data_IF_395007646492
#
_entry.id   IF_395007646492
#
_cell.length_a   1.000
_cell.length_b   1.000
_cell.length_c   1.000
_cell.angle_alpha   90.00
_cell.angle_beta   90.00
_cell.angle_gamma   90.00
#
_symmetry.space_group_name_H-M   'P 1'
#
loop_
_entity.id
_entity.type
_entity.pdbx_description
1 polymer ?
#
# COMPACT_ATOMS: atom_id res chain seq x y z
N UNK A 1 -7.11 -11.18 -2.95
CA UNK A 1 -6.31 -10.31 -3.64
C UNK A 1 -5.30 -9.95 -2.68
N UNK A 2 -3.98 -9.46 -2.73
CA UNK A 2 -2.49 -9.10 -2.20
C UNK A 2 -2.64 -7.28 -2.31
N UNK A 3 -2.46 -6.57 -1.21
CA UNK A 3 -2.61 -5.24 -1.58
C UNK A 3 -1.40 -3.99 -0.46
N UNK A 4 -1.05 -3.63 -1.11
CA UNK A 4 0.05 -2.47 -0.71
C UNK A 4 -0.57 -1.10 -0.32
N UNK A 5 0.53 -0.38 0.84
CA UNK A 5 0.01 1.06 0.95
C UNK A 5 1.43 1.48 1.23
N UNK A 6 1.47 2.59 0.62
CA UNK A 6 2.57 3.27 1.31
C UNK A 6 2.02 5.09 2.80
N UNK A 7 2.26 5.22 3.53
CA UNK A 7 1.45 5.73 4.30
C UNK A 7 2.91 6.29 5.78
N UNK A 8 2.45 7.73 6.33
CA UNK A 8 3.33 8.21 7.28
C UNK A 8 3.10 7.29 8.32
N UNK A 9 4.19 6.40 8.98
CA UNK A 9 4.37 5.30 9.61
C UNK A 9 5.21 5.98 10.73
N UNK A 10 4.59 6.11 11.97
CA UNK A 10 5.36 6.88 13.40
C UNK A 10 6.12 5.76 13.96
N UNK A 11 5.78 4.38 14.30
CA UNK A 11 6.24 3.49 14.69
C UNK A 11 6.51 2.12 13.51
N UNK A 12 7.95 2.17 12.92
CA UNK A 12 7.90 0.95 12.26
C UNK A 12 7.83 -0.22 12.86
N UNK A 13 8.20 -0.30 14.27
CA UNK A 13 7.97 -1.52 14.78
C UNK A 13 6.73 -2.47 15.54
N UNK A 14 5.93 -1.29 15.13
CA UNK A 14 4.53 -1.47 15.97
C UNK A 14 4.38 -3.38 15.31
N UNK A 15 3.05 -3.64 16.30
CA UNK A 15 2.69 -5.02 16.32
C UNK A 15 1.37 -5.07 14.86
N UNK A 16 0.29 -3.77 15.38
CA UNK A 16 -0.74 -3.35 14.52
C UNK A 16 -0.65 -2.02 14.28
N UNK A 17 -1.49 -1.72 12.96
CA UNK A 17 -1.25 -0.41 12.09
C UNK A 17 -2.71 -0.42 11.99
N UNK A 18 -3.33 1.08 12.29
CA UNK A 18 -4.65 1.56 12.01
C UNK A 18 -4.53 2.54 11.09
N UNK A 19 -5.12 2.52 9.65
CA UNK A 19 -4.69 3.42 8.45
C UNK A 19 -6.49 3.76 8.28
N UNK A 20 -6.67 5.22 8.86
CA UNK A 20 -8.15 5.99 8.75
C UNK A 20 -8.51 6.32 7.48
N UNK A 21 -9.56 6.16 7.15
CA UNK A 21 -9.59 6.66 5.26
C UNK A 21 -8.91 7.04 4.32
N UNK A 22 -8.24 5.66 4.63
CA UNK A 22 -7.28 5.93 3.71
C UNK A 22 -8.05 4.99 1.70
N UNK A 23 -6.96 6.87 1.32
CA UNK A 23 -7.91 6.77 -0.30
C UNK A 23 -7.27 5.11 -1.27
N UNK A 24 -7.99 5.03 -2.06
CA UNK A 24 -7.51 3.71 -2.59
C UNK A 24 -7.50 3.92 -4.00
N UNK A 25 -6.79 2.76 -4.63
CA UNK A 25 -6.26 2.46 -6.27
C UNK A 25 -6.47 0.97 -6.62
N UNK A 26 -6.82 0.86 -8.24
CA UNK A 26 -6.21 -0.30 -8.47
C UNK A 26 -6.93 -1.22 -7.73
N UNK A 27 -8.08 -1.13 -7.26
CA UNK A 27 -8.47 -2.14 -6.89
C UNK A 27 -8.78 -2.23 -4.96
N UNK A 28 -8.41 -1.41 -4.48
CA UNK A 28 -7.67 -1.43 -3.17
C UNK A 28 -8.88 -1.13 -2.41
N UNK A 29 -10.35 -0.07 -3.28
CA UNK A 29 -11.29 -0.42 -2.38
C UNK A 29 -11.56 -2.06 -2.13
N UNK A 30 -11.55 -2.74 -2.71
CA UNK A 30 -11.68 -4.33 -2.22
C UNK A 30 -11.38 -4.75 -1.44
N UNK A 31 -10.49 -4.25 -0.74
CA UNK A 31 -9.48 -4.69 0.77
C UNK A 31 -10.75 -5.32 1.83
N UNK A 32 -10.25 -6.39 2.39
CA UNK A 32 -11.41 -6.87 3.42
C UNK A 32 -10.64 -7.65 4.27
N UNK A 33 -10.71 -8.22 5.49
CA UNK A 33 -10.53 -8.72 6.22
C UNK A 33 -9.81 -10.11 6.20
N UNK A 34 -9.02 -10.43 6.64
CA UNK A 34 -7.43 -11.43 6.35
C UNK A 34 -6.84 -11.43 4.77
N UNK A 35 -7.34 -10.30 4.28
CA UNK A 35 -6.38 -10.27 3.07
C UNK A 35 -5.22 -9.95 3.80
N UNK A 36 -4.13 -10.03 2.59
CA UNK A 36 -2.31 -9.84 2.88
C UNK A 36 -2.45 -8.66 2.67
N UNK A 37 -1.48 -7.60 3.22
CA UNK A 37 -1.03 -6.07 2.68
C UNK A 37 0.25 -6.34 3.33
N UNK A 38 1.23 -5.01 2.32
CA UNK A 38 2.66 -5.19 2.57
C UNK A 38 2.63 -3.38 3.15
N UNK A 39 3.24 -3.08 3.70
CA UNK A 39 3.37 -1.77 4.47
C UNK A 39 4.77 -0.93 3.96
N UNK A 40 4.43 -0.11 3.50
CA UNK A 40 5.01 0.97 3.01
C UNK A 40 5.46 2.30 3.86
N UNK A 41 6.41 2.48 4.22
CA UNK A 41 6.74 3.93 5.06
C UNK A 41 7.15 4.99 4.22
N UNK A 42 6.15 5.80 4.25
CA UNK A 42 6.52 6.92 3.22
C UNK A 42 8.21 7.96 3.26
N UNK A 43 8.80 7.58 2.20
CA UNK A 43 10.18 8.16 2.60
C UNK A 43 10.61 10.44 2.60
N UNK A 44 8.80 10.42 2.16
CA UNK A 44 8.64 11.71 2.27
C UNK A 44 8.72 12.57 3.67
N UNK A 45 7.47 11.66 4.83
CA UNK A 45 7.92 11.52 5.82
C UNK A 45 8.70 10.72 6.87
N UNK A 46 9.72 10.53 6.07
CA UNK A 46 11.20 10.64 6.97
C UNK A 46 11.19 8.15 6.80
N UNK A 47 9.94 7.85 6.36
CA UNK A 47 10.68 6.41 6.33
C UNK A 47 11.49 5.67 5.17
N UNK A 48 11.56 4.43 5.14
CA UNK A 48 12.34 3.93 4.58
C UNK A 48 11.87 2.92 3.71
N UNK A 49 10.48 2.93 2.77
CA UNK A 49 10.03 2.31 2.05
C UNK A 49 9.42 0.74 3.22
N UNK A 50 9.58 -0.33 2.25
CA UNK A 50 9.15 -1.77 2.81
C UNK A 50 9.66 -2.12 4.67
N UNK A 51 8.57 -1.86 5.24
CA UNK A 51 8.74 -2.72 6.37
C UNK A 51 8.26 -3.51 6.99
N UNK A 52 6.71 -3.67 6.93
CA UNK A 52 6.15 -4.94 7.12
C UNK A 52 5.15 -5.65 6.28
N UNK A 53 5.21 -7.04 6.59
CA UNK A 53 4.18 -7.88 5.73
C UNK A 53 2.80 -8.10 7.28
N UNK A 54 1.35 -7.56 6.94
CA UNK A 54 0.45 -8.07 7.83
C UNK A 54 -0.68 -8.58 7.06
N UNK A 55 -1.84 -8.47 7.81
CA UNK A 55 -3.04 -8.98 7.35
C UNK A 55 -4.12 -8.37 8.00
N UNK A 56 -5.19 -8.10 7.20
CA UNK A 56 -6.37 -6.81 7.43
C UNK A 56 -7.23 -8.06 8.82
N UNK A 57 -7.46 -6.99 9.53
CA UNK A 57 -7.90 -7.68 11.05
C UNK A 57 -9.66 -6.87 10.72
N UNK A 58 -9.71 -5.56 10.25
CA UNK A 58 -10.55 -5.07 9.76
C UNK A 58 -11.15 -4.22 8.73
N UNK A 59 -11.85 -4.16 8.29
CA UNK A 59 -11.66 -2.91 6.55
C UNK A 59 -13.73 -2.20 6.76
N UNK A 60 -13.28 -1.28 6.94
CA UNK A 60 -14.65 -0.37 6.60
C UNK A 60 -14.72 0.82 5.29
N UNK A 61 -15.59 0.60 5.07
CA UNK A 61 -16.08 1.66 3.69
C UNK A 61 -16.26 2.86 4.51
N UNK A 62 -15.50 3.97 3.83
CA UNK A 62 -15.82 5.26 4.49
C UNK A 62 -17.18 6.05 3.70
N UNK A 63 -18.09 6.19 4.21
CA UNK A 63 -18.87 7.13 3.13
C UNK A 63 -18.52 8.46 3.20
N UNK A 64 -18.49 9.21 1.51
CA UNK A 64 -18.08 10.59 1.26
C UNK A 64 -19.08 11.40 0.64
N UNK A 65 -19.33 12.49 1.19
CA UNK A 65 -20.33 13.63 0.32
C UNK A 65 -19.73 14.12 -0.18
N UNK A 66 -20.72 14.20 -1.38
CA UNK A 66 -20.13 14.96 -2.31
C UNK A 66 -20.25 16.18 -2.21
N UNK A 67 -19.59 17.42 -2.90
CA UNK A 67 -20.33 18.71 -2.00
C UNK A 67 -21.27 19.54 -3.50
N UNK A 68 -20.43 18.88 -5.26
CA UNK A 68 -21.32 19.35 -5.78
C UNK A 68 -21.82 18.14 -6.91
N UNK A 69 -22.89 18.06 -7.63
CA UNK A 69 -23.10 17.17 -8.55
C UNK A 69 -21.23 17.13 -9.34
N UNK A 70 -21.25 16.08 -9.89
CA UNK A 70 -19.99 15.67 -10.58
C UNK A 70 -18.83 15.74 -10.18
N UNK A 71 -19.06 15.70 -8.77
CA UNK A 71 -17.48 15.92 -8.12
C UNK A 71 -16.83 14.48 -7.85
N UNK A 72 -15.34 14.14 -8.33
CA UNK A 72 -14.91 13.09 -8.68
C UNK A 72 -14.67 12.58 -6.82
N UNK A 73 -15.29 11.73 -6.42
CA UNK A 73 -14.90 10.45 -4.98
C UNK A 73 -13.94 9.62 -5.23
N UNK A 74 -13.02 9.56 -4.64
CA UNK A 74 -11.87 8.99 -4.67
C UNK A 74 -12.49 7.60 -3.18
N UNK A 75 -12.98 6.39 -3.28
CA UNK A 75 -13.41 5.51 -2.60
C UNK A 75 -12.22 5.36 -1.42
N UNK A 76 -12.66 5.65 0.02
CA UNK A 76 -11.48 5.76 0.96
C UNK A 76 -12.18 4.23 2.10
N UNK A 77 -11.43 3.52 2.47
CA UNK A 77 -11.28 2.50 3.39
C UNK A 77 -10.49 3.16 4.82
N UNK A 78 -11.33 2.33 5.79
CA UNK A 78 -10.45 2.54 6.96
C UNK A 78 -9.57 1.00 7.41
N UNK A 79 -8.76 0.68 7.51
CA UNK A 79 -8.19 -0.79 7.50
C UNK A 79 -7.43 -0.94 9.26
N UNK A 80 -7.23 -2.26 9.72
CA UNK A 80 -6.64 -2.14 10.90
C UNK A 80 -5.74 -3.40 10.47
N UNK A 81 -4.61 -3.34 10.83
CA UNK A 81 -3.48 -4.30 9.81
C UNK A 81 -3.06 -5.15 11.35
N UNK A 82 -2.72 -6.38 11.49
CA UNK A 82 -1.86 -7.46 12.29
C UNK A 82 -0.77 -7.54 11.54
N UNK A 83 0.61 -7.09 11.98
CA UNK A 83 1.93 -7.43 11.47
C UNK A 83 2.56 -9.13 11.68
N UNK A 84 2.33 -9.29 10.39
CA UNK A 84 3.02 -11.13 10.50
C UNK A 84 4.33 -11.44 10.66
N UNK A 85 5.22 -10.25 9.51
CA UNK A 85 6.56 -10.47 10.00
C UNK A 85 7.03 -8.68 9.31
N UNK A 86 7.75 -8.39 9.91
CA UNK A 86 9.22 -7.38 9.67
C UNK A 86 10.09 -7.57 7.89
N UNK A 87 10.28 -6.50 7.64
CA UNK A 87 11.21 -7.04 6.35
C UNK A 87 12.32 -7.03 7.07
N UNK A 88 12.98 -8.02 6.37
CA UNK A 88 14.82 -8.04 6.47
C UNK A 88 15.59 -7.62 5.73
N UNK A 89 14.99 -7.00 4.48
CA UNK A 89 15.96 -5.98 3.21
C UNK A 89 14.79 -5.07 3.26
N UNK A 90 15.57 -3.90 2.93
CA UNK A 90 14.98 -2.64 2.24
C UNK A 90 14.47 -2.68 1.61
N UNK A 91 13.58 -2.02 0.75
CA UNK A 91 12.92 -2.03 -0.12
C UNK A 91 12.53 -0.60 -0.33
N UNK A 92 12.85 0.68 -1.29
CA UNK A 92 12.48 1.86 -1.29
C UNK A 92 12.43 2.34 -2.66
N UNK A 93 12.03 3.85 -2.41
CA UNK A 93 12.44 4.98 -3.66
C UNK A 93 13.28 4.52 -4.50
N UNK A 94 14.53 4.66 -4.01
CA UNK A 94 15.87 4.11 -4.23
C UNK A 94 15.92 3.37 -5.16
N UNK A 95 15.45 2.20 -5.06
CA UNK A 95 15.65 0.08 -5.51
C UNK A 95 14.21 0.63 -6.61
N UNK A 96 13.64 1.70 -7.00
CA UNK A 96 12.20 1.33 -7.45
C UNK A 96 12.57 2.04 -8.67
N UNK A 97 12.71 3.67 -8.42
CA UNK A 97 12.84 4.44 -9.51
C UNK A 97 13.39 4.55 -10.15
N UNK A 98 14.40 3.45 -11.07
CA UNK A 98 14.40 3.46 -12.38
C UNK A 98 13.73 2.37 -13.23
N UNK A 99 13.01 1.50 -12.65
CA UNK A 99 11.86 0.85 -13.17
C UNK A 99 10.65 1.70 -13.60
N UNK A 100 10.64 2.10 -14.75
CA UNK A 100 9.81 3.28 -15.66
C UNK A 100 9.39 2.54 -17.12
N UNK A 101 9.67 1.16 -17.45
CA UNK A 101 9.23 0.34 -18.91
C UNK A 101 8.18 -0.05 -18.30
N UNK A 102 7.08 0.90 -18.46
CA UNK A 102 5.81 0.24 -18.07
C UNK A 102 5.21 -0.98 -18.52
N UNK A 103 5.70 -1.27 -19.29
CA UNK A 103 5.51 -2.42 -20.13
C UNK A 103 5.88 -4.11 -19.67
N UNK A 104 6.69 -3.58 -19.38
CA UNK A 104 7.68 -4.89 -19.07
C UNK A 104 7.24 -5.90 -17.79
N UNK A 105 6.12 -5.57 -17.43
CA UNK A 105 5.24 -6.89 -16.42
C UNK A 105 6.00 -7.09 -15.34
N UNK A 106 7.35 -6.16 -14.64
CA UNK A 106 8.33 -6.20 -13.69
C UNK A 106 7.56 -5.99 -12.28
N UNK A 107 7.61 -7.12 -11.16
CA UNK A 107 7.17 -6.87 -10.15
C UNK A 107 7.91 -5.08 -9.11
N UNK A 108 8.86 -4.83 -9.51
CA UNK A 108 9.60 -3.32 -9.13
C UNK A 108 9.00 -2.32 -10.22
N UNK A 109 8.26 -2.78 -11.53
CA UNK A 109 7.87 -1.95 -12.11
C UNK A 109 6.50 -1.46 -11.63
N UNK A 110 5.85 -2.44 -11.58
CA UNK A 110 4.35 -1.94 -10.88
C UNK A 110 4.24 -1.29 -9.70
N UNK A 111 5.44 -1.64 -8.35
CA UNK A 111 5.22 -0.63 -7.26
C UNK A 111 6.05 0.66 -7.59
N UNK A 112 6.75 0.78 -8.57
CA UNK A 112 7.12 2.05 -8.87
C UNK A 112 5.79 3.19 -9.67
N UNK A 113 5.28 2.55 -10.41
CA UNK A 113 4.07 2.47 -11.12
C UNK A 113 3.21 2.86 -9.92
N UNK A 114 2.64 2.43 -9.40
CA UNK A 114 1.57 2.96 -7.96
C UNK A 114 2.15 3.68 -7.18
N UNK A 115 3.56 3.77 -6.46
CA UNK A 115 4.07 4.58 -5.30
C UNK A 115 4.88 5.61 -5.91
N UNK A 116 5.68 5.78 -6.82
CA UNK A 116 6.41 6.59 -7.11
C UNK A 116 6.33 7.40 -8.86
N UNK A 117 5.61 7.02 -8.92
CA UNK A 117 5.19 8.36 -10.66
C UNK A 117 4.23 8.93 -10.32
N UNK A 118 3.19 8.37 -9.11
CA UNK A 118 2.35 9.37 -8.20
C UNK A 118 2.40 9.85 -7.12
N UNK A 119 2.18 11.05 -6.52
CA UNK A 119 2.65 11.26 -4.99
C UNK A 119 1.15 10.63 -4.23
N UNK A 120 0.79 9.44 -4.39
CA UNK A 120 -0.33 9.12 -3.77
C UNK A 120 0.28 7.69 -2.05
N UNK A 121 -0.62 8.22 -0.99
CA UNK A 121 -0.53 7.17 -0.19
C UNK A 121 -2.19 7.01 -0.26
N UNK A 122 -1.53 5.71 -1.16
CA UNK A 122 -3.30 5.18 -1.00
C UNK A 122 -3.39 3.29 -0.84
N UNK A 123 -4.46 3.17 -0.48
CA UNK A 123 -4.26 1.34 -0.67
C UNK A 123 -4.38 1.23 -2.17
N UNK A 124 -3.39 0.13 -2.27
CA UNK A 124 -3.61 -0.58 -3.94
C UNK A 124 -3.30 -1.98 -3.73
N UNK A 125 -4.14 -2.73 -5.24
CA UNK A 125 -4.10 -3.55 -5.30
C UNK A 125 -2.64 -3.97 -5.87
N UNK A 126 -2.39 -5.45 -5.93
CA UNK A 126 -0.95 -5.65 -6.58
C UNK A 126 -1.27 -7.06 -7.44
N UNK A 127 0.08 -7.54 -8.26
CA UNK A 127 -0.29 -8.99 -9.04
C UNK A 127 0.47 -9.83 -8.22
N UNK A 128 -0.04 -11.20 -7.86
CA UNK A 128 0.23 -12.11 -7.33
C UNK A 128 1.34 -12.39 -7.57
N UNK A 129 2.23 -12.09 -8.50
CA UNK A 129 4.05 -12.08 -9.25
C UNK A 129 4.59 -10.95 -8.18
N UNK A 130 3.92 -9.72 -7.99
CA UNK A 130 4.45 -8.86 -7.22
C UNK A 130 4.61 -9.08 -5.71
N UNK A 131 3.14 -9.46 -5.25
CA UNK A 131 3.27 -10.19 -3.80
C UNK A 131 4.57 -10.98 -3.93
N UNK A 132 4.75 -12.16 -4.53
CA UNK A 132 5.54 -13.50 -4.55
C UNK A 132 6.91 -12.68 -4.26
N UNK A 133 7.30 -11.49 -5.16
CA UNK A 133 8.09 -10.66 -5.24
C UNK A 133 8.60 -10.06 -3.70
N UNK A 134 7.51 -9.68 -3.31
CA UNK A 134 7.69 -9.00 -2.09
C UNK A 134 8.01 -9.50 -0.53
N UNK A 135 7.05 -10.77 -0.73
CA UNK A 135 7.35 -11.71 -0.01
C UNK A 135 8.54 -12.60 -0.13
N UNK A 136 10.11 -12.31 -0.71
CA UNK A 136 11.19 -12.52 -0.41
C UNK A 136 11.84 -11.51 0.50
N UNK A 137 11.62 -10.33 0.95
CA UNK A 137 12.24 -9.78 1.92
C UNK A 137 11.76 -9.83 3.02
N UNK A 138 11.03 -10.99 3.87
CA UNK A 138 10.88 -11.29 4.76
C UNK A 138 11.02 -12.97 5.11
#
# INVERSE_FOLDING_TARGET
MPYVIKADITDPDARQFSFRAAKTMYGGKGIREKDEIFLFASETQGGKGLIARGVVTSAAAVAIKRKEPGDRVTPRVSIEVKRVAKAKRSLGRDDLKTFRDWDDGKPETELCFKFYRQSTNKICGISNETAAFLRKFF
#
